data_IF_331291707246
#
_entry.id   IF_331291707246
#
_cell.length_a   1.000
_cell.length_b   1.000
_cell.length_c   1.000
_cell.angle_alpha   90.00
_cell.angle_beta   90.00
_cell.angle_gamma   90.00
#
_symmetry.space_group_name_H-M   'P 1'
#
loop_
_entity.id
_entity.type
_entity.pdbx_description
1 polymer ?
#
# COMPACT_ATOMS: atom_id res chain seq x y z
N UNK A 1 11.66 -21.37 10.03
CA UNK A 1 10.57 -20.49 10.58
C UNK A 1 10.11 -19.91 9.58
N UNK A 2 8.70 -19.07 9.90
CA UNK A 2 7.86 -18.38 9.07
C UNK A 2 8.00 -17.20 8.64
N UNK A 3 8.12 -16.65 7.77
CA UNK A 3 8.49 -15.05 7.12
C UNK A 3 7.57 -14.33 7.85
N UNK A 4 6.41 -14.44 8.03
CA UNK A 4 5.26 -13.50 7.89
C UNK A 4 4.56 -13.41 9.58
N UNK A 5 3.54 -12.78 9.76
CA UNK A 5 2.81 -12.22 10.78
C UNK A 5 2.01 -13.88 11.42
N UNK A 6 1.29 -13.85 12.45
CA UNK A 6 0.28 -15.22 12.73
C UNK A 6 -0.81 -14.89 12.06
N UNK A 7 -1.54 -13.98 11.60
CA UNK A 7 -2.43 -13.97 10.74
C UNK A 7 -2.35 -13.96 9.57
N UNK A 8 -1.45 -14.06 8.94
CA UNK A 8 -0.28 -14.11 7.49
C UNK A 8 -0.56 -15.88 7.48
N UNK A 9 0.40 -16.54 8.50
CA UNK A 9 -0.07 -18.01 8.65
C UNK A 9 -1.22 -18.59 8.66
N UNK A 10 -2.25 -18.31 9.70
CA UNK A 10 -3.28 -18.65 9.57
C UNK A 10 -4.03 -18.69 8.04
N UNK A 11 -4.11 -17.41 7.50
CA UNK A 11 -4.54 -17.56 6.08
C UNK A 11 -4.16 -18.46 4.78
N UNK A 12 -2.55 -18.66 5.44
CA UNK A 12 -1.83 -19.55 4.66
C UNK A 12 -2.45 -21.29 4.73
N UNK A 13 -2.45 -21.23 6.11
CA UNK A 13 -3.04 -22.81 6.59
C UNK A 13 -4.89 -22.64 5.97
N UNK A 14 -5.65 -21.36 6.63
CA UNK A 14 -7.03 -21.80 6.00
C UNK A 14 -6.85 -21.80 4.32
N UNK A 15 -6.22 -21.64 3.56
CA UNK A 15 -6.35 -21.61 2.21
C UNK A 15 -5.69 -23.22 1.74
N UNK A 16 -4.67 -23.23 2.20
CA UNK A 16 -4.02 -24.69 2.13
C UNK A 16 -5.24 -25.88 2.38
N UNK A 17 -6.51 -25.60 3.51
CA UNK A 17 -7.60 -26.17 3.99
C UNK A 17 -8.50 -26.13 3.13
N UNK A 18 -8.72 -24.69 2.09
CA UNK A 18 -9.85 -25.11 0.81
C UNK A 18 -9.44 -25.84 -0.48
N UNK A 19 -8.47 -25.58 -0.14
CA UNK A 19 -7.95 -26.25 -1.40
C UNK A 19 -6.97 -27.81 -1.53
N UNK A 20 -6.70 -28.47 -0.44
CA UNK A 20 -7.02 -29.83 0.48
C UNK A 20 -8.14 -30.19 -0.52
N UNK A 21 -7.74 -31.53 -1.41
CA UNK A 21 -9.14 -32.50 -1.38
C UNK A 21 -9.25 -33.71 -0.62
N UNK A 22 -8.21 -33.93 0.62
CA UNK A 22 -8.46 -34.76 1.35
C UNK A 22 -8.35 -34.07 2.64
N UNK A 23 -8.56 -35.20 3.77
CA UNK A 23 -8.65 -35.03 5.36
C UNK A 23 -7.12 -34.51 5.74
N UNK A 24 -5.88 -34.53 5.13
CA UNK A 24 -4.61 -34.16 5.40
C UNK A 24 -3.88 -33.30 4.28
N UNK A 25 -3.91 -31.94 4.94
CA UNK A 25 -3.31 -30.81 4.48
C UNK A 25 -1.68 -31.43 3.75
N UNK A 26 -1.47 -31.91 2.31
CA UNK A 26 -0.38 -32.42 1.98
C UNK A 26 0.84 -30.98 1.99
N UNK A 27 2.02 -30.90 1.65
CA UNK A 27 3.71 -30.07 1.60
C UNK A 27 2.81 -29.50 0.21
N UNK A 28 1.92 -30.79 -0.84
CA UNK A 28 1.95 -29.21 -2.17
C UNK A 28 0.46 -28.20 -2.01
N UNK A 29 0.06 -28.88 -1.32
CA UNK A 29 -0.83 -27.96 -0.72
C UNK A 29 -0.80 -26.70 -0.36
N UNK A 30 0.10 -26.42 0.94
CA UNK A 30 0.97 -25.57 1.22
C UNK A 30 1.58 -24.89 0.11
N UNK A 31 2.42 -25.66 -0.58
CA UNK A 31 3.24 -24.94 -1.74
C UNK A 31 2.30 -23.89 -2.18
N UNK A 32 1.41 -24.78 -2.95
CA UNK A 32 -0.30 -23.51 -3.87
C UNK A 32 -0.49 -22.78 -2.82
N UNK A 33 -1.14 -23.16 -1.87
CA UNK A 33 -1.72 -21.76 -0.75
C UNK A 33 -0.21 -20.66 -1.13
N UNK A 34 0.74 -20.92 -0.86
CA UNK A 34 1.69 -19.82 -0.99
C UNK A 34 2.11 -19.09 -2.25
N UNK A 35 1.85 -19.68 -3.33
CA UNK A 35 2.06 -19.28 -4.65
C UNK A 35 0.98 -18.73 -5.36
N UNK A 36 -0.12 -18.46 -4.72
CA UNK A 36 -1.27 -17.85 -4.90
C UNK A 36 -1.44 -16.77 -4.35
N UNK A 37 -0.18 -16.43 -3.66
CA UNK A 37 -0.07 -14.81 -2.92
C UNK A 37 0.00 -14.01 -4.15
N UNK A 38 -1.03 -13.51 -5.03
CA UNK A 38 -0.91 -12.18 -5.65
C UNK A 38 0.05 -11.27 -4.56
N UNK A 39 1.24 -11.47 -5.01
CA UNK A 39 1.77 -10.20 -4.42
C UNK A 39 1.72 -8.63 -4.63
N UNK A 40 -0.28 -8.69 -5.12
CA UNK A 40 -0.56 -7.18 -4.61
C UNK A 40 -0.24 -7.23 -2.78
N UNK A 41 1.25 -7.21 -2.09
CA UNK A 41 1.72 -5.93 -1.55
C UNK A 41 0.77 -4.38 -2.12
N UNK A 42 -0.26 -4.51 -1.86
CA UNK A 42 -0.84 -3.71 -0.88
C UNK A 42 -1.08 -3.34 0.29
N UNK A 43 0.36 -3.19 0.29
CA UNK A 43 1.18 -2.31 1.61
C UNK A 43 -0.90 -1.79 1.74
N UNK A 44 -1.47 -2.24 2.80
CA UNK A 44 -2.44 -1.92 3.33
C UNK A 44 -1.59 -0.45 3.89
N UNK A 45 -1.97 0.59 3.57
CA UNK A 45 -1.30 1.76 4.71
C UNK A 45 -2.12 2.13 5.82
N UNK A 46 -3.44 1.38 5.63
CA UNK A 46 -4.12 1.51 7.37
C UNK A 46 -4.02 0.45 8.18
N UNK A 47 -2.80 -0.61 7.59
CA UNK A 47 -2.90 -2.30 8.17
C UNK A 47 -1.24 -2.55 9.03
N UNK A 48 -0.54 -1.14 8.24
CA UNK A 48 0.92 -1.00 8.75
C UNK A 48 1.18 -1.95 10.22
N UNK A 49 2.10 -3.13 11.02
CA UNK A 49 2.53 -3.18 11.64
C UNK A 49 2.93 -2.35 12.73
N UNK A 50 2.82 -1.68 13.95
CA UNK A 50 3.63 -1.41 14.81
C UNK A 50 4.41 -1.87 15.47
N UNK A 51 5.63 -0.98 15.05
CA UNK A 51 7.19 -1.45 15.70
C UNK A 51 8.09 -0.78 14.91
N UNK A 52 9.48 -1.23 15.46
CA UNK A 52 10.68 -0.08 14.82
C UNK A 52 10.97 0.32 13.88
N UNK A 53 10.46 -0.42 12.70
CA UNK A 53 10.91 0.52 11.21
C UNK A 53 9.19 0.62 10.85
N UNK A 54 8.67 1.47 11.48
CA UNK A 54 7.43 2.20 10.81
C UNK A 54 7.73 3.79 11.34
N UNK A 55 8.10 4.28 10.02
CA UNK A 55 8.15 5.37 9.97
C UNK A 55 7.24 6.14 9.29
N UNK A 56 6.33 6.83 10.31
CA UNK A 56 4.85 7.81 9.59
C UNK A 56 5.30 8.70 9.00
N UNK A 57 5.82 9.66 9.05
CA UNK A 57 6.77 10.92 8.35
C UNK A 57 6.53 10.39 6.75
N UNK A 58 7.18 8.77 6.30
CA UNK A 58 7.86 8.44 5.01
C UNK A 58 6.12 7.56 4.67
N UNK A 59 5.46 7.21 5.40
CA UNK A 59 4.01 6.90 5.27
C UNK A 59 3.21 7.88 4.95
N UNK A 60 3.24 9.30 5.38
CA UNK A 60 2.87 10.21 4.74
C UNK A 60 3.26 10.32 3.50
N UNK A 61 4.08 10.79 3.34
CA UNK A 61 5.25 11.52 2.10
C UNK A 61 4.72 10.75 1.19
N UNK A 62 4.66 8.77 1.22
CA UNK A 62 4.06 8.57 -0.03
C UNK A 62 3.23 8.30 -0.14
N UNK A 63 1.72 8.85 0.74
CA UNK A 63 0.98 9.02 0.11
C UNK A 63 0.37 10.36 -0.25
N UNK A 64 1.35 11.47 0.28
CA UNK A 64 1.42 12.90 -0.47
C UNK A 64 1.69 13.00 -1.95
N UNK A 65 2.73 11.99 -1.99
CA UNK A 65 3.86 12.29 -3.70
C UNK A 65 2.45 11.88 -4.67
N UNK A 66 2.33 9.94 -4.39
CA UNK A 66 0.80 9.66 -5.19
C UNK A 66 -0.20 10.57 -5.36
N UNK A 67 -0.93 11.30 -4.60
CA UNK A 67 -2.51 12.57 -5.05
C UNK A 67 -1.87 13.87 -5.46
N UNK A 68 -0.85 14.49 -4.96
CA UNK A 68 0.25 15.19 -5.29
C UNK A 68 0.20 15.04 -7.19
N UNK A 69 0.79 14.37 -7.27
CA UNK A 69 1.29 14.13 -8.79
C UNK A 69 -0.05 13.46 -9.80
N UNK A 70 -1.00 12.79 -9.23
CA UNK A 70 -2.35 12.51 -10.09
C UNK A 70 -3.00 13.09 -9.81
N UNK A 71 -3.17 14.35 -8.76
CA UNK A 71 -3.86 16.10 -8.84
C UNK A 71 -3.42 16.66 -10.41
N UNK A 72 -2.21 16.67 -9.95
CA UNK A 72 -1.38 17.43 -11.29
C UNK A 72 -1.70 16.74 -12.77
N UNK A 73 -1.51 15.75 -12.94
CA UNK A 73 -1.96 14.97 -14.17
C UNK A 73 -3.65 15.57 -14.54
N UNK A 74 -4.23 14.85 -13.31
CA UNK A 74 -5.93 15.40 -13.39
C UNK A 74 -6.51 16.69 -13.68
N UNK A 75 -5.32 17.64 -13.36
CA UNK A 75 -4.93 18.78 -13.94
C UNK A 75 -5.07 19.85 -14.97
N UNK A 76 -4.38 18.74 -15.57
CA UNK A 76 -3.01 19.53 -16.90
C UNK A 76 -2.15 19.79 -16.55
N UNK A 77 -1.44 20.41 -15.39
CA UNK A 77 -0.31 21.13 -14.96
C UNK A 77 -1.26 22.35 -14.29
N UNK A 78 -2.49 23.02 -14.34
CA UNK A 78 -3.53 24.30 -13.32
C UNK A 78 -2.99 23.48 -11.80
N UNK A 79 -2.26 24.04 -11.31
CA UNK A 79 -1.64 24.30 -9.73
C UNK A 79 -2.97 24.41 -8.55
N UNK A 80 -4.05 25.57 -9.35
CA UNK A 80 -5.12 25.89 -8.96
C UNK A 80 -6.27 25.01 -8.46
N UNK A 81 -6.43 24.33 -9.54
CA UNK A 81 -6.96 22.75 -10.21
C UNK A 81 -6.91 21.93 -9.17
N UNK A 82 -5.16 21.99 -9.50
CA UNK A 82 -5.08 20.73 -8.71
C UNK A 82 -5.12 20.72 -7.10
N UNK A 83 -4.76 21.99 -6.64
CA UNK A 83 -5.10 22.05 -5.38
C UNK A 83 -6.19 22.00 -4.82
N UNK A 84 -7.44 22.09 -5.94
CA UNK A 84 -9.05 22.23 -5.36
C UNK A 84 -9.15 20.81 -5.29
N UNK A 85 -8.86 19.74 -6.46
CA UNK A 85 -8.48 18.47 -6.36
C UNK A 85 -8.17 17.75 -4.61
N UNK A 86 -7.54 18.11 -4.87
CA UNK A 86 -6.32 17.40 -2.62
C UNK A 86 -7.43 18.06 -2.15
N UNK A 87 -7.91 18.99 -2.28
CA UNK A 87 -9.10 20.07 -1.38
C UNK A 87 -7.86 21.24 -0.26
N UNK A 88 -6.78 21.65 -1.04
CA UNK A 88 -5.49 22.36 0.20
C UNK A 88 -6.36 23.81 -1.04
N UNK A 89 -6.25 24.97 0.22
CA UNK A 89 -7.01 26.45 0.25
C UNK A 89 -6.41 27.45 -0.96
N UNK A 90 -4.94 26.79 -1.76
CA UNK A 90 -4.40 27.46 -2.44
C UNK A 90 -3.54 26.76 -3.20
N UNK A 91 -3.06 27.68 -4.56
CA UNK A 91 -2.16 26.71 -5.25
C UNK A 91 -0.31 27.30 -4.66
N UNK A 92 -0.32 28.02 -4.06
CA UNK A 92 0.73 28.04 -3.01
C UNK A 92 1.23 26.73 -2.21
N UNK A 93 0.16 27.10 -1.05
CA UNK A 93 -0.03 25.63 -1.01
C UNK A 93 0.56 24.62 -1.54
N UNK A 94 -0.36 23.98 -2.05
CA UNK A 94 -0.16 23.13 -3.00
C UNK A 94 1.01 23.38 -3.51
N UNK A 95 2.08 24.45 -4.00
CA UNK A 95 3.36 24.26 -4.31
C UNK A 95 3.99 24.51 -3.36
N UNK A 96 4.14 24.69 -1.85
CA UNK A 96 4.88 24.48 -0.99
C UNK A 96 4.77 22.94 -0.57
N UNK A 97 3.39 21.48 -0.73
CA UNK A 97 3.40 20.62 -0.60
C UNK A 97 4.51 19.99 -1.72
N UNK A 98 4.53 20.08 -2.90
CA UNK A 98 4.89 19.70 -3.97
C UNK A 98 6.56 19.57 -3.66
N UNK A 99 6.93 20.96 -3.42
CA UNK A 99 8.85 20.81 -2.65
C UNK A 99 8.90 19.95 -1.53
N UNK A 100 8.08 19.78 -0.24
CA UNK A 100 8.27 19.24 0.61
C UNK A 100 8.24 17.97 0.94
N UNK A 101 7.46 17.19 -0.49
CA UNK A 101 7.76 15.66 -0.72
C UNK A 101 8.49 15.77 -1.93
N UNK A 102 9.13 16.41 -2.41
CA UNK A 102 9.91 15.74 -3.47
C UNK A 102 9.33 15.91 -5.09
N UNK A 103 8.08 15.95 -5.24
CA UNK A 103 7.21 16.08 -6.31
C UNK A 103 7.66 16.23 -7.50
N UNK A 104 8.33 15.90 -8.48
CA UNK A 104 8.92 16.22 -9.79
C UNK A 104 7.96 16.29 -10.85
N UNK A 105 7.73 17.36 -11.57
CA UNK A 105 6.82 17.70 -12.79
C UNK A 105 7.49 18.27 -13.49
#
# INVERSE_FOLDING_TARGET
>A
PWPGNVRELLLALKRAAIWSEGETITTEDVREALLAVPSTQRTDILGRPLGSDLNLPDLLAEVARHYLERALDEAGGNKTKAAGLVGLPSYQTLTNWLQRYEVKR
#
